data_IF_838568435144
#
_entry.id   IF_838568435144
#
_cell.length_a   1.000
_cell.length_b   1.000
_cell.length_c   1.000
_cell.angle_alpha   90.00
_cell.angle_beta   90.00
_cell.angle_gamma   90.00
#
_symmetry.space_group_name_H-M   'P 1'
#
loop_
_entity.id
_entity.type
_entity.pdbx_description
1 polymer ?
#
# COMPACT_ATOMS: atom_id res chain seq x y z
N UNK A 1 2.56 14.25 -11.01
CA UNK A 1 2.35 13.35 -11.06
C UNK A 1 1.42 12.57 -9.89
N UNK A 2 0.31 12.28 -10.32
CA UNK A 2 -0.53 11.62 -9.07
C UNK A 2 0.05 10.22 -8.22
N UNK A 3 0.12 9.68 -7.39
CA UNK A 3 0.74 8.50 -6.91
C UNK A 3 0.96 7.25 -8.15
N UNK A 4 -0.83 6.91 -7.91
CA UNK A 4 -1.04 5.47 -9.42
C UNK A 4 -0.31 5.62 -10.37
N UNK A 5 -0.33 6.97 -10.99
CA UNK A 5 0.23 7.20 -12.50
C UNK A 5 1.76 7.05 -12.48
N UNK A 6 2.70 7.18 -11.71
CA UNK A 6 4.27 7.69 -11.60
C UNK A 6 4.02 5.74 -10.87
N UNK A 7 3.41 5.20 -10.24
CA UNK A 7 3.77 3.48 -9.89
C UNK A 7 3.31 3.10 -11.15
N UNK A 8 2.52 3.58 -12.17
CA UNK A 8 1.87 2.26 -13.04
C UNK A 8 2.92 2.44 -14.56
N UNK A 9 3.67 3.42 -14.37
CA UNK A 9 4.68 4.05 -15.04
C UNK A 9 5.83 3.21 -15.22
N UNK A 10 6.38 3.26 -13.48
CA UNK A 10 7.62 2.59 -13.31
C UNK A 10 7.43 1.23 -13.08
N UNK A 11 6.07 0.07 -13.17
CA UNK A 11 5.96 -0.82 -13.33
C UNK A 11 6.44 -1.17 -14.45
N UNK A 12 5.46 -0.45 -15.55
CA UNK A 12 5.46 -0.21 -16.85
C UNK A 12 6.71 -0.63 -17.82
N UNK A 13 7.84 0.15 -16.95
CA UNK A 13 9.46 0.20 -17.61
C UNK A 13 9.90 -1.40 -17.81
N UNK A 14 9.13 -1.90 -17.07
CA UNK A 14 10.42 -3.61 -16.58
C UNK A 14 9.77 -4.26 -18.04
N UNK A 15 10.72 -4.90 -18.49
CA UNK A 15 10.25 -5.63 -19.83
C UNK A 15 9.17 -6.57 -19.44
N UNK A 16 7.75 -6.75 -20.33
CA UNK A 16 7.31 -8.10 -20.16
C UNK A 16 6.08 -7.18 -19.22
N UNK A 17 5.65 -6.62 -18.35
CA UNK A 17 4.82 -5.70 -17.18
C UNK A 17 4.19 -4.77 -17.98
N UNK A 18 2.83 -4.41 -17.50
CA UNK A 18 1.78 -3.88 -17.98
C UNK A 18 1.20 -3.45 -16.39
N UNK A 19 1.07 -2.21 -16.55
CA UNK A 19 0.37 -1.72 -14.99
C UNK A 19 -0.81 -0.51 -15.88
N UNK A 20 -2.46 -1.02 -14.36
CA UNK A 20 -3.43 0.29 -15.17
C UNK A 20 -3.26 1.04 -14.41
N UNK A 21 -3.17 2.39 -13.96
CA UNK A 21 -2.93 3.48 -12.88
C UNK A 21 -4.89 3.43 -12.64
N UNK A 22 -5.13 3.30 -11.35
CA UNK A 22 -6.21 4.12 -10.78
C UNK A 22 -6.71 4.49 -9.70
N UNK A 23 -7.29 6.13 -10.22
CA UNK A 23 -7.15 6.94 -8.86
C UNK A 23 -8.07 6.93 -8.72
N UNK A 24 -8.37 6.92 -6.76
CA UNK A 24 -8.95 6.31 -5.89
C UNK A 24 -9.56 7.45 -5.36
N UNK A 25 -8.59 8.61 -5.21
CA UNK A 25 -8.27 9.43 -4.10
C UNK A 25 -8.55 9.20 -2.66
N UNK A 26 -8.56 10.18 -1.58
CA UNK A 26 -8.42 9.58 -0.76
C UNK A 26 -9.13 9.98 0.63
N UNK A 27 -10.15 9.39 -0.46
CA UNK A 27 -11.56 9.05 0.55
C UNK A 27 -12.62 8.82 -0.91
N UNK A 28 -12.15 7.14 -1.33
CA UNK A 28 -13.01 6.76 -2.22
C UNK A 28 -14.64 6.11 -1.76
N UNK A 29 -15.53 6.65 -2.51
CA UNK A 29 -17.04 6.29 -2.23
C UNK A 29 -16.88 4.72 -2.50
N UNK A 30 -18.04 3.85 -2.10
CA UNK A 30 -18.41 2.52 -2.38
C UNK A 30 -18.44 2.29 -4.01
N UNK A 31 -18.64 3.37 -5.07
CA UNK A 31 -18.80 3.12 -6.20
C UNK A 31 -17.67 2.77 -7.03
N UNK A 32 -16.37 4.15 -5.95
CA UNK A 32 -14.37 3.92 -6.48
C UNK A 32 -14.50 2.63 -6.24
N UNK A 33 -14.85 2.15 -4.71
CA UNK A 33 -13.97 0.76 -4.71
C UNK A 33 -14.40 -0.29 -4.87
N UNK A 34 -15.47 -0.44 -5.78
CA UNK A 34 -16.75 -1.66 -6.56
C UNK A 34 -15.88 -1.56 -7.82
N UNK A 35 -15.57 -0.44 -8.47
CA UNK A 35 -14.77 0.02 -10.09
C UNK A 35 -13.27 -0.77 -9.56
N UNK A 36 -12.53 -0.13 -8.61
CA UNK A 36 -11.02 -0.81 -8.51
C UNK A 36 -11.22 -1.94 -8.02
N UNK A 37 -12.09 -3.06 -7.35
CA UNK A 37 -12.34 -4.12 -7.17
C UNK A 37 -12.53 -4.70 -7.83
N UNK A 38 -13.56 -4.22 -8.98
CA UNK A 38 -13.64 -4.78 -10.59
C UNK A 38 -12.34 -5.02 -11.08
N UNK A 39 -11.90 -4.02 -11.56
CA UNK A 39 -10.03 -3.90 -11.98
C UNK A 39 -9.27 -4.58 -11.60
N UNK A 40 -9.39 -5.32 -10.13
CA UNK A 40 -8.46 -5.89 -9.35
C UNK A 40 -8.59 -7.10 -9.82
N UNK A 41 -9.78 -7.68 -10.23
CA UNK A 41 -10.07 -9.68 -10.60
C UNK A 41 -9.33 -9.58 -12.04
N UNK A 42 -8.89 -8.44 -12.83
CA UNK A 42 -8.66 -9.08 -14.33
C UNK A 42 -6.83 -9.15 -13.73
N UNK A 43 -6.04 -9.03 -12.73
CA UNK A 43 -5.04 -8.46 -12.49
C UNK A 43 -4.45 -9.74 -12.02
N UNK A 44 -2.74 -9.66 -12.27
CA UNK A 44 -2.21 -10.77 -11.30
C UNK A 44 -1.62 -10.56 -9.69
N UNK A 45 -1.69 -8.91 -10.14
CA UNK A 45 -1.03 -8.34 -8.58
C UNK A 45 -1.83 -6.83 -8.38
N UNK A 46 -1.96 -6.33 -7.15
CA UNK A 46 -2.31 -5.04 -7.15
C UNK A 46 -1.42 -4.72 -6.04
N UNK A 47 -1.46 -3.21 -6.63
CA UNK A 47 -0.37 -2.14 -5.48
C UNK A 47 -1.15 -1.02 -5.12
N UNK A 48 -1.61 -1.06 -3.53
CA UNK A 48 -2.34 0.21 -2.95
C UNK A 48 -1.54 1.09 -2.70
N UNK A 49 -1.69 2.35 -3.11
CA UNK A 49 -1.10 3.12 -1.84
C UNK A 49 -1.82 3.47 -0.71
N UNK A 50 -1.88 3.76 0.36
CA UNK A 50 -2.53 4.29 1.37
C UNK A 50 -1.73 5.54 2.08
N UNK A 51 -2.62 6.45 2.06
CA UNK A 51 -2.19 7.50 2.74
C UNK A 51 -3.32 7.92 4.39
N UNK A 52 -2.55 7.49 5.16
CA UNK A 52 -3.17 7.90 6.68
C UNK A 52 -4.35 7.03 6.81
N UNK A 53 -4.67 5.86 6.13
CA UNK A 53 -5.35 5.16 6.55
C UNK A 53 -6.11 4.89 7.82
N UNK A 54 -4.87 5.06 8.80
CA UNK A 54 -4.80 4.79 10.62
C UNK A 54 -5.31 6.11 10.93
N UNK A 55 -5.91 7.49 10.36
CA UNK A 55 -5.77 8.49 11.11
C UNK A 55 -6.76 8.80 12.15
N UNK A 56 -7.69 7.97 11.83
CA UNK A 56 -9.01 8.13 12.18
C UNK A 56 -10.18 8.55 11.82
N UNK A 57 -10.33 9.57 10.30
CA UNK A 57 -10.69 10.18 9.66
C UNK A 57 -11.90 9.03 8.77
N UNK A 58 -12.89 9.74 8.00
CA UNK A 58 -13.57 9.39 7.20
C UNK A 58 -12.82 8.56 5.70
N UNK A 59 -11.84 9.91 5.52
CA UNK A 59 -10.72 9.12 4.00
C UNK A 59 -9.87 8.34 4.80
N UNK A 60 -9.28 8.24 5.92
CA UNK A 60 -8.14 6.77 6.56
C UNK A 60 -9.85 5.83 6.38
N UNK A 61 -10.81 5.72 6.99
CA UNK A 61 -11.57 4.45 6.55
C UNK A 61 -12.31 4.01 5.58
N UNK A 62 -12.25 4.88 4.62
CA UNK A 62 -12.25 4.62 3.30
C UNK A 62 -11.09 4.06 2.45
N UNK A 63 -10.07 4.40 2.69
CA UNK A 63 -8.67 4.00 2.77
C UNK A 63 -8.27 3.06 2.94
N UNK A 64 -9.42 2.07 4.33
CA UNK A 64 -9.21 1.04 4.69
C UNK A 64 -9.99 -0.29 4.23
N UNK A 65 -11.08 0.29 4.10
CA UNK A 65 -12.14 -0.47 2.99
C UNK A 65 -12.00 -1.07 1.78
N UNK A 66 -11.45 0.15 0.92
CA UNK A 66 -10.55 -0.12 -0.39
C UNK A 66 -9.60 -1.15 -0.35
N UNK A 67 -8.80 -1.28 0.94
CA UNK A 67 -7.40 -2.23 1.05
C UNK A 67 -7.92 -3.36 1.53
N UNK A 68 -8.92 -3.15 2.08
CA UNK A 68 -9.74 -4.58 2.83
C UNK A 68 -10.60 -5.49 1.26
N UNK A 69 -11.50 -4.49 0.71
CA UNK A 69 -12.05 -4.91 -0.35
C UNK A 69 -11.51 -5.14 -1.71
N UNK A 70 -10.09 -4.97 -1.98
CA UNK A 70 -9.13 -5.40 -2.79
C UNK A 70 -8.26 -6.67 -2.32
N UNK A 71 -8.54 -6.90 -1.11
CA UNK A 71 -8.07 -8.33 -0.44
C UNK A 71 -9.41 -8.96 -0.61
N UNK A 72 -10.35 -9.00 -0.39
CA UNK A 72 -11.31 -10.00 -0.42
C UNK A 72 -11.54 -10.62 -1.57
N UNK A 73 -10.35 -9.83 -2.68
CA UNK A 73 -10.96 -10.28 -4.32
C UNK A 73 -9.91 -11.50 -4.34
N UNK A 74 -9.09 -12.12 -3.32
CA UNK A 74 -8.37 -13.41 -3.47
C UNK A 74 -6.89 -13.01 -4.34
N UNK A 75 -6.94 -11.82 -4.79
CA UNK A 75 -5.72 -11.37 -5.39
C UNK A 75 -4.42 -10.86 -4.45
N UNK A 76 -2.71 -11.31 -4.84
CA UNK A 76 -2.26 -10.71 -4.04
C UNK A 76 -2.12 -9.23 -4.09
N UNK A 77 -2.24 -8.60 -2.80
CA UNK A 77 -2.49 -7.16 -2.66
C UNK A 77 -0.65 -6.63 -2.05
N UNK A 78 -0.11 -5.66 -2.57
CA UNK A 78 0.83 -4.82 -1.76
C UNK A 78 0.29 -3.46 -1.87
N UNK A 79 0.26 -3.30 0.13
CA UNK A 79 -0.02 -1.82 0.38
C UNK A 79 1.28 -1.18 0.29
N UNK A 80 1.34 0.42 0.01
CA UNK A 80 2.49 1.04 -0.26
C UNK A 80 1.85 2.38 1.15
N UNK A 81 2.62 2.49 2.08
CA UNK A 81 2.69 3.61 2.92
C UNK A 81 2.95 4.77 2.65
N UNK A 82 2.61 5.70 2.36
CA UNK A 82 2.67 6.68 1.38
C UNK A 82 3.29 8.31 1.90
N UNK A 83 3.05 8.27 3.79
CA UNK A 83 3.12 8.56 4.46
C UNK A 83 4.12 8.31 6.02
N UNK A 84 3.16 7.59 6.42
CA UNK A 84 3.67 6.97 7.91
C UNK A 84 3.50 5.46 7.83
N UNK A 85 4.29 4.68 8.54
CA UNK A 85 4.12 3.35 8.54
C UNK A 85 2.59 2.57 9.66
N UNK A 86 1.76 3.46 10.00
CA UNK A 86 0.74 3.31 10.73
C UNK A 86 -0.51 2.36 10.03
N UNK A 87 -0.55 2.99 8.59
CA UNK A 87 -1.78 2.15 7.76
C UNK A 87 -1.80 0.66 8.26
N UNK A 88 -1.23 -0.04 8.13
CA UNK A 88 -0.92 -1.71 8.38
C UNK A 88 -2.20 -2.06 9.40
N UNK A 89 -2.04 -1.11 10.65
CA UNK A 89 -2.92 -1.60 11.91
C UNK A 89 -4.27 -1.51 10.95
N UNK A 90 -4.49 -0.97 10.15
CA UNK A 90 -5.97 -1.49 9.57
C UNK A 90 -6.51 -2.77 8.81
N UNK A 91 -5.47 -3.40 8.08
CA UNK A 91 -4.91 -4.76 7.24
C UNK A 91 -3.54 -4.91 7.58
N UNK A 92 -3.93 -5.55 8.94
CA UNK A 92 -2.84 -6.61 9.46
C UNK A 92 -2.03 -7.74 8.72
N UNK A 93 -2.92 -8.24 7.54
CA UNK A 93 -3.27 -9.70 7.04
C UNK A 93 -2.65 -9.08 5.60
N UNK A 94 -2.36 -8.38 5.17
CA UNK A 94 -2.22 -7.61 3.76
C UNK A 94 -0.59 -8.46 3.32
N UNK A 95 -0.57 -9.34 2.56
CA UNK A 95 0.10 -10.21 2.13
C UNK A 95 1.81 -9.60 1.91
N UNK A 96 1.96 -8.31 1.78
CA UNK A 96 3.00 -7.50 1.43
C UNK A 96 2.65 -5.82 1.65
N UNK A 97 3.85 -5.76 2.91
CA UNK A 97 3.72 -3.86 3.06
C UNK A 97 5.13 -3.40 3.06
N UNK A 98 4.53 -1.85 2.33
CA UNK A 98 5.71 -1.23 2.14
C UNK A 98 5.67 0.07 2.38
N UNK A 99 6.34 0.26 3.76
CA UNK A 99 6.78 1.68 4.21
C UNK A 99 7.53 2.72 3.32
N UNK A 100 7.12 3.69 2.50
CA UNK A 100 8.13 4.40 1.91
C UNK A 100 7.92 6.31 2.12
N UNK A 101 7.30 6.28 3.11
CA UNK A 101 7.29 7.81 4.02
C UNK A 101 6.64 8.45 3.11
N UNK A 102 6.86 8.49 1.47
CA UNK A 102 6.83 9.03 0.73
C UNK A 102 5.96 9.21 -0.47
N UNK A 103 4.95 9.89 -1.21
CA UNK A 103 4.43 9.91 -2.50
C UNK A 103 5.01 10.04 -3.48
N UNK A 104 6.67 10.95 -3.32
CA UNK A 104 7.25 11.08 -4.21
C UNK A 104 7.55 10.53 -5.53
N UNK A 105 8.03 10.76 -6.30
CA UNK A 105 8.57 9.75 -7.63
C UNK A 105 9.21 9.08 -7.20
N UNK A 106 10.92 9.35 -6.98
CA UNK A 106 11.44 8.86 -6.68
C UNK A 106 11.39 7.99 -5.40
N UNK A 107 10.43 7.77 -4.71
CA UNK A 107 9.78 6.63 -3.19
C UNK A 107 8.84 5.61 -4.10
N UNK A 108 8.48 6.29 -5.19
CA UNK A 108 7.21 5.29 -5.93
C UNK A 108 8.12 4.40 -6.93
N UNK A 109 9.14 4.40 -7.70
CA UNK A 109 10.21 4.29 -8.36
C UNK A 109 10.65 2.93 -7.71
N UNK A 110 11.52 3.53 -6.24
CA UNK A 110 12.40 2.45 -5.22
C UNK A 110 11.25 1.42 -5.10
N UNK A 111 9.92 1.64 -4.74
CA UNK A 111 8.66 0.27 -4.89
C UNK A 111 8.88 -0.12 -5.83
N UNK A 112 8.62 -0.10 -6.93
CA UNK A 112 8.96 -0.59 -8.34
C UNK A 112 10.23 -1.61 -8.64
N UNK A 113 11.11 -0.68 -8.19
CA UNK A 113 12.34 -1.86 -8.30
C UNK A 113 12.34 -2.63 -6.73
N UNK A 114 11.87 -2.28 -5.82
CA UNK A 114 11.87 -3.68 -4.65
C UNK A 114 11.19 -4.71 -5.09
N UNK A 115 9.58 -4.08 -5.81
CA UNK A 115 8.94 -5.17 -6.03
C UNK A 115 9.41 -6.50 -7.16
N UNK A 116 10.46 -5.94 -8.01
CA UNK A 116 11.38 -6.35 -9.23
C UNK A 116 12.84 -6.72 -8.52
N UNK A 117 12.93 -6.98 -7.28
CA UNK A 117 14.27 -7.58 -6.12
C UNK A 117 15.37 -6.53 -7.13
N UNK A 118 15.42 -5.55 -7.72
CA UNK A 118 16.56 -5.10 -8.27
C UNK A 118 16.61 -4.05 -7.17
N UNK A 119 15.83 -3.93 -6.04
CA UNK A 119 16.11 -3.06 -4.43
C UNK A 119 16.14 -3.45 -3.91
N UNK A 120 16.97 -3.96 -2.51
CA UNK A 120 16.77 -4.75 -1.35
C UNK A 120 16.51 -4.04 -0.29
N UNK A 121 15.07 -4.01 0.89
CA UNK A 121 14.46 -3.47 1.50
C UNK A 121 15.76 -3.69 2.33
N UNK A 122 16.13 -2.55 3.39
CA UNK A 122 17.26 -2.49 4.45
C UNK A 122 16.26 -1.76 5.69
N UNK A 123 15.61 -1.08 5.48
CA UNK A 123 15.14 -0.07 6.45
C UNK A 123 14.44 -0.69 7.86
N UNK A 124 14.67 0.17 8.80
CA UNK A 124 14.01 -0.20 9.70
C UNK A 124 12.77 0.67 10.67
N UNK A 125 11.56 0.35 11.20
CA UNK A 125 10.76 1.33 11.77
C UNK A 125 11.47 2.15 12.79
N UNK A 126 11.25 3.54 12.47
CA UNK A 126 12.21 4.23 13.15
C UNK A 126 10.89 4.64 14.56
N UNK A 127 9.62 3.94 14.56
CA UNK A 127 9.16 3.94 15.60
C UNK A 127 8.32 2.32 16.00
N UNK A 128 7.52 2.77 16.99
CA UNK A 128 6.89 1.28 17.01
C UNK A 128 5.53 1.35 16.66
N UNK A 129 4.80 0.23 16.26
CA UNK A 129 3.45 -0.23 15.41
C UNK A 129 2.34 -0.45 16.82
N UNK A 130 1.41 0.26 17.51
CA UNK A 130 0.64 -0.49 18.69
C UNK A 130 -0.02 -1.32 17.58
N UNK A 131 -0.97 -2.19 18.29
CA UNK A 131 -2.02 -2.87 17.75
C UNK A 131 -3.22 -2.14 17.74
N UNK A 132 -4.38 -1.94 16.62
CA UNK A 132 -5.20 -0.62 16.66
C UNK A 132 -6.65 -1.05 17.78
N UNK A 133 -6.49 -2.67 18.33
CA UNK A 133 -7.58 -3.04 19.71
C UNK A 133 -7.01 -2.81 20.81
N UNK A 134 -5.79 -3.07 20.85
CA UNK A 134 -4.81 -2.46 22.53
C UNK A 134 -3.74 -1.40 22.21
N UNK A 135 -3.13 -0.39 21.85
CA UNK A 135 -2.24 0.32 22.41
C UNK A 135 -1.18 0.14 22.71
N UNK A 136 -1.53 -0.78 24.04
CA UNK A 136 -0.45 -1.38 24.90
C UNK A 136 0.52 -2.37 23.87
N UNK A 137 -0.38 -2.63 23.24
CA UNK A 137 0.52 -4.42 22.23
C UNK A 137 1.13 -3.83 21.03
N UNK A 138 2.13 -4.60 21.30
CA UNK A 138 2.98 -3.46 19.97
C UNK A 138 2.62 -4.67 18.66
N UNK A 139 2.13 -4.06 17.70
CA UNK A 139 2.11 -5.10 16.62
C UNK A 139 3.39 -5.01 15.74
N UNK A 140 4.39 -4.14 15.59
CA UNK A 140 5.43 -3.91 15.13
C UNK A 140 6.08 -3.00 16.02
N UNK A 141 7.81 -3.80 16.71
CA UNK A 141 8.32 -2.83 17.56
C UNK A 141 9.01 -1.87 16.33
N UNK A 142 9.56 -1.19 17.71
CA UNK A 142 10.80 0.06 16.92
C UNK A 142 11.74 -0.74 16.79
N UNK A 143 12.49 -0.43 15.15
CA UNK A 143 13.62 -1.67 14.95
C UNK A 143 13.12 -2.35 13.77
N UNK A 144 11.58 -2.61 14.14
CA UNK A 144 11.11 -3.86 13.04
C UNK A 144 11.28 -3.65 11.33
N UNK A 145 11.93 -4.97 10.85
CA UNK A 145 12.21 -4.69 9.24
C UNK A 145 12.27 -5.54 8.68
N UNK A 146 11.86 -6.19 7.58
CA UNK A 146 12.40 -7.58 6.91
C UNK A 146 13.19 -7.15 5.80
N UNK A 147 13.54 -8.16 5.25
CA UNK A 147 14.44 -8.56 4.28
C UNK A 147 14.29 -9.34 3.24
N UNK A 148 14.79 -9.78 2.17
CA UNK A 148 14.83 -10.84 1.19
C UNK A 148 15.96 -11.38 0.36
#
# INVERSE_FOLDING_TARGET
>A
PQPPASLAEAISSHPGQSATAKDTGTRPSGAVIAEAVAAARSADLVVVTANAAAAGSEGGAAQAELVEALRATGKPVVAVAVRNPYDIRRFPEVGAYLATYSYGPPSLDSVARTLFGKLRPSGRLPVSIPALDDPDRELYPFGHGLRF
#
